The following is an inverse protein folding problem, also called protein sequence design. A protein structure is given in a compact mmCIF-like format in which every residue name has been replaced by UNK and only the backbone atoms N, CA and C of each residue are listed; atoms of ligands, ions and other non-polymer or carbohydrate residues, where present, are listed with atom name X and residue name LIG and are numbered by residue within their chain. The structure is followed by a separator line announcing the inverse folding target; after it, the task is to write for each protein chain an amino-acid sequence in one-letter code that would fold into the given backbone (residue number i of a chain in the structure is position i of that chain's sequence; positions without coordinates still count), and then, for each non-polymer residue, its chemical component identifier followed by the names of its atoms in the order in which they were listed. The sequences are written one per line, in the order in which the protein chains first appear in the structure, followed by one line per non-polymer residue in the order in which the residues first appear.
data_IF_506059264545
#
_entry.id   IF_506059264545
#
_cell.length_a   1.000
_cell.length_b   1.000
_cell.length_c   1.000
_cell.angle_alpha   90.00
_cell.angle_beta   90.00
_cell.angle_gamma   90.00
#
_symmetry.space_group_name_H-M   'P 1'
#
loop_
_entity.id
_entity.type
_entity.pdbx_description
1 polymer ?
#
# COMPACT_ATOMS: atom_id res chain seq x y z
N UNK A 1 9.88 -24.85 -7.51
CA UNK A 1 8.70 -24.29 -6.67
C UNK A 1 9.09 -24.15 -5.46
N UNK A 2 8.94 -22.80 -4.94
CA UNK A 2 9.28 -21.89 -3.80
C UNK A 2 9.43 -23.01 -1.92
N UNK A 3 9.89 -22.75 -1.54
CA UNK A 3 10.31 -23.17 0.07
C UNK A 3 9.06 -23.17 0.47
N UNK A 4 8.52 -24.04 1.27
CA UNK A 4 7.12 -23.95 2.23
C UNK A 4 7.36 -22.60 3.30
N UNK A 5 8.69 -22.46 3.60
CA UNK A 5 8.76 -21.34 4.62
C UNK A 5 8.85 -19.61 3.47
N UNK A 6 8.74 -19.74 2.49
CA UNK A 6 8.84 -18.66 1.46
C UNK A 6 7.12 -18.52 0.80
N UNK A 7 6.56 -19.16 0.07
CA UNK A 7 5.16 -20.08 0.37
C UNK A 7 4.37 -19.17 1.00
N UNK A 8 4.85 -19.19 2.95
CA UNK A 8 4.56 -18.84 4.24
C UNK A 8 4.83 -17.10 4.20
N UNK A 9 5.37 -16.64 3.86
CA UNK A 9 5.78 -15.34 3.42
C UNK A 9 5.27 -15.00 2.83
N UNK A 10 5.11 -14.95 1.36
CA UNK A 10 4.37 -14.58 0.19
C UNK A 10 2.95 -14.66 0.79
N UNK A 11 2.52 -15.00 1.38
CA UNK A 11 0.58 -15.82 2.07
C UNK A 11 0.53 -14.39 2.94
N UNK A 12 1.40 -14.29 3.92
CA UNK A 12 1.73 -13.01 5.04
C UNK A 12 1.43 -11.73 4.22
N UNK A 13 2.63 -11.77 2.97
CA UNK A 13 2.59 -10.43 2.05
C UNK A 13 1.16 -10.02 1.65
N UNK A 14 0.52 -11.17 1.05
CA UNK A 14 -0.65 -10.97 0.21
C UNK A 14 -1.55 -10.34 1.28
N UNK A 15 -2.05 -11.40 2.56
CA UNK A 15 -2.92 -11.07 3.59
C UNK A 15 -2.74 -9.95 4.02
N UNK A 16 -1.72 -8.89 4.92
CA UNK A 16 -1.14 -7.68 5.00
C UNK A 16 -1.32 -6.50 4.17
N UNK A 17 -1.43 -7.25 2.94
CA UNK A 17 -1.68 -6.05 1.46
C UNK A 17 -3.10 -6.05 1.16
N UNK A 18 -3.81 -7.22 1.30
CA UNK A 18 -5.26 -7.32 1.31
C UNK A 18 -5.91 -6.52 2.45
N UNK A 19 -5.51 -6.41 3.60
CA UNK A 19 -6.21 -5.71 4.92
C UNK A 19 -5.43 -4.63 5.18
N UNK A 20 -4.93 -3.93 4.23
CA UNK A 20 -4.41 -2.71 4.16
C UNK A 20 -3.25 -2.12 5.64
N UNK A 21 -2.51 -3.66 6.03
CA UNK A 21 -1.94 -3.10 7.35
C UNK A 21 -0.27 -3.08 6.69
N UNK A 22 -0.07 -1.72 6.69
CA UNK A 22 1.12 -1.61 5.99
C UNK A 22 2.58 -1.60 7.51
N UNK A 23 2.03 -1.67 8.54
CA UNK A 23 2.47 -1.54 9.44
C UNK A 23 3.43 -2.97 9.78
N UNK A 24 2.07 -3.95 9.19
CA UNK A 24 2.43 -5.55 9.80
C UNK A 24 3.56 -6.04 7.84
N UNK A 25 3.18 -5.02 7.19
CA UNK A 25 4.20 -5.52 5.91
C UNK A 25 5.66 -4.76 6.10
N UNK A 26 5.50 -3.27 6.94
CA UNK A 26 6.88 -2.84 7.11
C UNK A 26 7.92 -3.47 8.25
N UNK A 27 7.32 -4.01 9.01
CA UNK A 27 7.89 -5.02 10.02
C UNK A 27 7.86 -6.60 9.23
N UNK A 28 7.45 -7.13 8.51
CA UNK A 28 7.66 -8.16 7.81
C UNK A 28 8.80 -7.96 6.94
N UNK A 29 8.90 -6.91 6.09
CA UNK A 29 9.84 -6.58 5.38
C UNK A 29 11.40 -6.40 6.35
N UNK A 30 11.58 -5.82 7.41
CA UNK A 30 12.35 -5.83 8.55
C UNK A 30 13.31 -6.81 8.87
N UNK A 31 11.84 -8.12 8.95
CA UNK A 31 12.38 -9.55 9.63
C UNK A 31 12.74 -10.12 8.46
N UNK A 32 12.55 -10.43 6.87
CA UNK A 32 12.94 -10.56 5.90
C UNK A 32 14.37 -10.02 5.75
N UNK A 33 14.59 -9.05 6.16
CA UNK A 33 15.87 -8.02 5.35
C UNK A 33 17.10 -8.63 6.41
N UNK A 34 16.79 -8.67 7.86
CA UNK A 34 17.41 -9.25 8.75
C UNK A 34 17.64 -10.89 8.45
N UNK A 35 16.87 -11.14 8.60
CA UNK A 35 17.34 -12.76 7.96
C UNK A 35 17.89 -13.13 6.88
N UNK A 36 17.75 -12.47 5.95
CA UNK A 36 18.96 -12.32 4.70
C UNK A 36 20.40 -12.09 4.81
N UNK A 37 20.28 -10.74 5.95
CA UNK A 37 21.68 -10.21 6.15
C UNK A 37 22.43 -11.44 7.36
N UNK A 38 21.73 -12.33 8.37
CA UNK A 38 21.72 -12.68 9.50
C UNK A 38 22.42 -14.29 8.82
N UNK A 39 21.71 -15.21 7.86
CA UNK A 39 22.01 -16.58 7.50
C UNK A 39 22.58 -16.72 6.30
N UNK A 40 22.92 -18.06 6.30
CA UNK A 40 23.44 -18.70 4.94
C UNK A 40 22.22 -19.00 4.56
N UNK A 41 21.00 -18.90 4.49
CA UNK A 41 19.69 -18.51 3.83
C UNK A 41 19.80 -18.55 2.20
N UNK A 42 20.31 -19.34 1.58
CA UNK A 42 20.55 -18.92 -0.07
C UNK A 42 19.09 -19.51 -0.63
N UNK A 43 18.56 -18.34 -0.79
CA UNK A 43 17.21 -18.38 -2.00
C UNK A 43 17.57 -18.83 -2.81
N UNK A 44 16.95 -19.54 -3.77
CA UNK A 44 16.94 -19.96 -4.84
C UNK A 44 16.65 -18.93 -6.06
N UNK A 45 16.64 -19.09 -7.15
CA UNK A 45 15.61 -18.14 -8.16
C UNK A 45 14.21 -18.38 -8.38
N UNK A 46 13.58 -19.85 -7.87
CA UNK A 46 11.93 -19.62 -7.93
C UNK A 46 11.48 -18.59 -6.16
N UNK A 47 12.30 -19.56 -5.36
CA UNK A 47 11.99 -18.39 -3.73
C UNK A 47 12.34 -16.57 -3.97
N UNK A 48 12.94 -16.01 -5.12
CA UNK A 48 13.23 -15.44 -5.12
C UNK A 48 12.32 -14.04 -6.15
N UNK A 49 12.14 -15.05 -7.15
CA UNK A 49 11.02 -15.05 -7.91
C UNK A 49 9.40 -14.87 -6.99
N UNK A 50 9.33 -15.41 -6.38
CA UNK A 50 7.72 -16.15 -5.80
C UNK A 50 7.81 -14.79 -5.02
N UNK A 51 8.95 -14.27 -4.17
CA UNK A 51 9.04 -13.42 -3.23
C UNK A 51 8.76 -11.83 -3.96
N UNK A 52 9.40 -11.70 -4.86
CA UNK A 52 9.24 -10.83 -5.77
C UNK A 52 8.02 -10.43 -6.18
N UNK A 53 7.21 -11.46 -6.95
CA UNK A 53 5.91 -11.06 -7.52
C UNK A 53 4.95 -10.91 -6.01
N UNK A 54 5.11 -11.41 -4.88
CA UNK A 54 4.36 -10.94 -3.68
C UNK A 54 4.21 -9.35 -3.17
N UNK A 55 5.42 -9.09 -3.22
CA UNK A 55 5.91 -7.54 -2.90
C UNK A 55 5.25 -6.49 -3.97
N UNK A 56 5.93 -6.84 -5.29
CA UNK A 56 5.17 -5.93 -6.83
C UNK A 56 3.52 -6.12 -6.46
N UNK A 57 2.99 -7.17 -5.92
CA UNK A 57 1.41 -7.25 -5.67
C UNK A 57 0.94 -6.23 -5.07
N UNK A 58 1.64 -6.89 -3.29
CA UNK A 58 1.69 -5.46 -2.31
C UNK A 58 1.49 -4.30 -2.82
N UNK A 59 3.07 -3.78 -3.54
CA UNK A 59 3.03 -2.11 -4.02
C UNK A 59 1.88 -1.38 -5.07
N UNK A 60 1.24 -2.53 -5.91
CA UNK A 60 0.55 -1.67 -7.17
C UNK A 60 -0.92 -2.00 -5.99
N UNK A 61 -1.14 -2.72 -5.14
CA UNK A 61 -2.72 -2.45 -4.12
C UNK A 61 -2.25 -1.14 -3.30
N UNK A 62 -1.15 -1.03 -2.78
CA UNK A 62 -0.94 0.08 -1.84
C UNK A 62 -0.82 1.47 -2.90
N UNK A 63 -0.40 1.71 -4.23
CA UNK A 63 -0.13 2.56 -5.08
C UNK A 63 -1.92 2.81 -5.62
N UNK A 64 -2.74 1.57 -5.78
CA UNK A 64 -4.41 2.37 -6.03
C UNK A 64 -4.88 2.76 -4.92
N UNK A 65 -4.32 2.17 -3.68
CA UNK A 65 -5.38 2.75 -2.38
C UNK A 65 -4.33 4.39 -2.29
N UNK A 66 -3.75 4.23 -2.20
CA UNK A 66 -3.24 6.02 -2.72
C UNK A 66 -4.05 6.73 -3.57
N UNK A 67 -3.86 6.57 -5.26
CA UNK A 67 -4.42 7.01 -6.13
C UNK A 67 -5.82 7.64 -5.82
N UNK A 68 -6.64 6.00 -5.06
CA UNK A 68 -7.89 6.45 -4.52
C UNK A 68 -8.02 7.71 -3.57
N UNK A 69 -7.21 7.53 -2.85
CA UNK A 69 -7.15 8.47 -1.73
C UNK A 69 -6.66 10.31 -2.20
N UNK A 70 -6.20 9.98 -2.60
CA UNK A 70 -5.32 10.98 -3.56
C UNK A 70 -6.78 11.81 -4.70
N UNK A 71 -7.33 11.21 -5.25
CA UNK A 71 -8.74 10.74 -5.98
C UNK A 71 -9.71 11.95 -5.34
N UNK A 72 -10.36 11.13 -3.75
CA UNK A 72 -11.05 11.71 -2.65
C UNK A 72 -10.73 13.04 -2.65
N UNK A 73 -9.38 13.45 -1.85
CA UNK A 73 -8.59 14.33 -1.72
C UNK A 73 -9.53 15.81 -2.58
N UNK A 74 -8.54 15.64 -3.96
CA UNK A 74 -8.96 16.37 -4.71
C UNK A 74 -10.40 16.80 -4.75
N UNK A 75 -11.35 15.38 -4.93
CA UNK A 75 -12.97 15.84 -4.67
C UNK A 75 -13.19 16.63 -3.48
N UNK A 76 -12.82 16.23 -2.19
CA UNK A 76 -13.01 16.94 -1.02
C UNK A 76 -12.94 18.77 -1.03
N UNK A 77 -11.62 19.22 -1.79
CA UNK A 77 -10.79 20.47 -1.90
C UNK A 77 -12.15 21.48 -3.24
N UNK A 78 -12.64 20.47 -4.38
CA UNK A 78 -13.34 20.95 -5.49
C UNK A 78 -14.78 21.31 -4.68
N UNK A 79 -15.25 20.33 -3.84
CA UNK A 79 -16.66 20.65 -2.55
C UNK A 79 -15.96 21.51 -2.24
N UNK A 80 -15.58 22.18 -0.92
CA UNK A 80 -15.22 23.09 -0.34
C UNK A 80 -14.83 24.18 -1.11
N UNK A 81 -14.20 24.52 -2.28
CA UNK A 81 -14.15 25.47 -3.08
C UNK A 81 -15.84 26.02 -3.35
N UNK A 82 -16.29 25.05 -4.38
CA UNK A 82 -18.06 24.65 -4.56
C UNK A 82 -18.85 26.08 -3.63
N UNK A 83 -18.41 25.16 -2.12
CA UNK A 83 -19.03 26.23 -0.90
C UNK A 83 -18.88 27.41 -0.42
N UNK A 84 -17.84 27.78 -0.78
CA UNK A 84 -17.24 29.07 -0.41
C UNK A 84 -17.49 30.11 -1.49
N UNK A 85 -17.47 29.43 -2.84
CA UNK A 85 -18.16 30.14 -3.76
C UNK A 85 -19.78 30.81 -3.90
N UNK A 86 -20.07 29.52 -3.67
CA UNK A 86 -21.90 29.88 -3.14
C UNK A 86 -22.08 30.62 -1.70
N UNK A 87 -21.35 30.53 -0.78
CA UNK A 87 -21.58 31.51 0.31
C UNK A 87 -20.80 32.94 -0.12
N UNK A 88 -19.75 33.01 -0.77
CA UNK A 88 -19.57 34.42 -1.31
C UNK A 88 -20.65 34.79 -2.05
N UNK A 89 -21.30 34.27 -2.93
CA UNK A 89 -22.48 35.00 -3.88
C UNK A 89 -23.61 35.47 -3.10
N UNK A 90 -24.19 34.27 -1.98
CA UNK A 90 -25.03 34.15 -1.74
C UNK A 90 -25.22 35.85 -0.45
N UNK A 91 -23.92 35.81 0.02
CA UNK A 91 -23.73 37.18 1.08
C UNK A 91 -23.58 38.26 0.35
N UNK A 92 -23.34 38.42 -0.99
CA UNK A 92 -23.33 39.24 -2.29
C UNK A 92 -25.35 39.88 -3.06
N UNK A 93 -25.52 38.85 -2.76
CA UNK A 93 -27.21 38.66 -3.31
C UNK A 93 -28.23 39.31 -2.27
N UNK A 94 -27.71 39.44 -0.88
CA UNK A 94 -28.76 39.97 0.44
C UNK A 94 -27.79 41.32 0.98
N UNK A 95 -26.63 41.81 0.25
CA UNK A 95 -27.12 43.06 0.70
C UNK A 95 -27.09 44.23 -0.18
#
# INVERSE_FOLDING_TARGET
MPRPEVERWCLAIADAAERRDWDALTAMDARLRRLLAESGLSLDADDRAALSAAYRAALAASGAELDALSAKMAEAGQQREGRLAYAQFSEWEQA
#
